data_IF_201746644867
#
_entry.id   IF_201746644867
#
_cell.length_a   1.000
_cell.length_b   1.000
_cell.length_c   1.000
_cell.angle_alpha   90.00
_cell.angle_beta   90.00
_cell.angle_gamma   90.00
#
_symmetry.space_group_name_H-M   'P 1'
#
loop_
_entity.id
_entity.type
_entity.pdbx_description
1 polymer ?
#
# COMPACT_ATOMS: atom_id res chain seq x y z
N UNK A 1 8.79 18.66 10.15
CA UNK A 1 8.28 18.44 9.01
C UNK A 1 6.87 18.19 8.47
N UNK A 2 6.66 18.66 8.01
CA UNK A 2 4.88 18.70 7.68
C UNK A 2 4.72 17.13 6.99
N UNK A 3 3.79 16.44 7.46
CA UNK A 3 3.14 14.95 6.88
C UNK A 3 3.17 15.26 5.54
N UNK A 4 3.37 14.17 4.48
CA UNK A 4 3.10 13.65 3.29
C UNK A 4 1.48 14.17 3.29
N UNK A 5 0.83 14.56 2.22
CA UNK A 5 -0.51 14.09 1.66
C UNK A 5 -0.49 14.20 0.41
N UNK A 6 -1.21 13.16 0.00
CA UNK A 6 -0.96 12.72 -1.49
C UNK A 6 -2.71 11.80 -1.50
N UNK A 7 -3.42 12.79 -1.65
CA UNK A 7 -5.19 12.25 -2.38
C UNK A 7 -4.98 11.05 -3.05
N UNK A 8 -4.20 10.96 -4.28
CA UNK A 8 -4.01 9.74 -5.20
C UNK A 8 -3.66 8.82 -4.77
N UNK A 9 -2.53 9.07 -3.75
CA UNK A 9 -2.10 7.92 -3.24
C UNK A 9 -3.19 6.83 -2.02
N UNK A 10 -4.05 7.90 -1.92
CA UNK A 10 -5.20 7.10 -0.37
C UNK A 10 -6.39 7.03 -1.40
N UNK A 11 -6.49 7.59 -2.67
CA UNK A 11 -7.32 6.44 -3.43
C UNK A 11 -6.91 4.92 -3.63
N UNK A 12 -5.54 5.12 -4.27
CA UNK A 12 -5.22 3.75 -4.55
C UNK A 12 -4.77 3.02 -3.52
N UNK A 13 -4.32 3.42 -2.52
CA UNK A 13 -4.86 2.64 -1.01
C UNK A 13 -5.80 1.88 -1.00
N UNK A 14 -6.99 2.64 -0.93
CA UNK A 14 -8.49 1.93 -1.02
C UNK A 14 -9.06 1.20 -2.16
N UNK A 15 -8.07 0.76 -3.15
CA UNK A 15 -8.53 0.06 -4.17
C UNK A 15 -8.01 -0.87 -4.41
N UNK A 16 -6.97 -1.81 -3.04
CA UNK A 16 -6.36 -2.72 -2.98
C UNK A 16 -7.12 -3.34 -1.85
N UNK A 17 -6.87 -5.01 -1.68
CA UNK A 17 -7.40 -6.05 -0.65
C UNK A 17 -7.40 -5.12 0.94
N UNK A 18 -8.15 -5.57 1.62
CA UNK A 18 -7.83 -5.57 3.06
C UNK A 18 -6.66 -6.49 3.74
N UNK A 19 -5.42 -5.83 4.15
CA UNK A 19 -4.78 -6.33 4.73
C UNK A 19 -4.46 -7.65 5.75
N UNK A 20 -5.91 -7.74 6.23
CA UNK A 20 -6.06 -9.04 6.86
C UNK A 20 -7.13 -9.96 6.34
N UNK A 21 -8.63 -9.48 6.06
CA UNK A 21 -9.58 -10.34 5.38
C UNK A 21 -9.37 -10.48 3.91
N UNK A 22 -8.48 -9.63 3.32
CA UNK A 22 -8.66 -9.39 1.70
C UNK A 22 -9.92 -9.38 1.09
N UNK A 23 -10.96 -9.24 1.54
CA UNK A 23 -11.79 -8.38 1.27
C UNK A 23 -11.73 -7.01 0.38
N UNK A 24 -12.24 -6.59 -0.72
CA UNK A 24 -12.33 -5.68 -1.52
C UNK A 24 -13.38 -4.36 -1.63
N UNK A 25 -14.40 -4.77 -0.69
CA UNK A 25 -15.46 -4.38 -0.15
C UNK A 25 -15.40 -3.32 0.97
N UNK A 26 -15.42 -1.77 0.93
CA UNK A 26 -15.88 -0.68 2.05
C UNK A 26 -14.03 -0.55 2.56
N UNK A 27 -12.96 -0.54 1.64
CA UNK A 27 -11.33 -0.31 2.24
C UNK A 27 -11.45 0.54 2.08
N UNK A 28 -10.82 1.11 3.58
CA UNK A 28 -10.16 2.57 3.75
C UNK A 28 -8.60 2.49 4.03
N UNK A 29 -8.25 3.67 3.50
CA UNK A 29 -6.73 3.87 4.21
C UNK A 29 -6.96 4.54 5.43
N UNK A 30 -5.95 3.13 6.45
CA UNK A 30 -6.14 3.72 7.39
C UNK A 30 -4.48 4.09 7.65
N UNK A 31 -3.82 5.07 8.53
CA UNK A 31 -2.92 5.85 8.90
C UNK A 31 -2.63 4.99 9.98
N UNK A 32 -1.20 4.77 10.04
CA UNK A 32 -1.00 4.04 10.81
C UNK A 32 0.56 4.81 11.70
N UNK A 33 0.94 5.62 10.64
CA UNK A 33 2.33 6.47 11.27
C UNK A 33 2.24 6.98 12.44
N UNK A 34 3.28 7.68 12.73
CA UNK A 34 3.17 8.26 14.41
C UNK A 34 2.53 9.94 14.27
N UNK A 35 1.52 10.26 15.17
CA UNK A 35 1.29 11.30 14.88
C UNK A 35 0.73 12.13 16.53
N UNK A 36 1.76 13.08 16.66
CA UNK A 36 1.15 13.97 17.53
C UNK A 36 -0.37 14.04 18.00
N UNK A 37 -1.09 14.46 19.44
CA UNK A 37 -2.15 14.61 19.58
C UNK A 37 -2.55 16.40 18.49
N UNK A 38 -3.40 15.72 17.76
CA UNK A 38 -3.74 17.07 16.92
C UNK A 38 -3.35 16.70 15.77
N UNK A 39 -2.12 15.87 15.28
CA UNK A 39 -1.49 16.21 13.94
C UNK A 39 -2.01 14.27 13.24
N UNK A 40 -2.12 14.90 11.87
CA UNK A 40 -2.52 13.98 11.28
C UNK A 40 -1.00 13.15 10.71
N UNK A 41 -0.65 11.77 10.86
CA UNK A 41 0.43 10.97 9.95
C UNK A 41 0.48 11.16 8.97
N UNK A 42 1.49 11.24 8.00
CA UNK A 42 1.63 10.87 6.89
C UNK A 42 0.65 10.23 5.59
N UNK A 43 0.09 10.34 5.13
CA UNK A 43 -0.41 9.64 3.91
C UNK A 43 0.19 8.30 3.70
N UNK A 44 1.79 8.31 3.22
CA UNK A 44 2.25 7.38 3.09
C UNK A 44 2.67 6.11 4.04
N UNK A 45 1.77 6.06 5.29
CA UNK A 45 1.74 5.79 6.44
C UNK A 45 0.62 4.44 6.15
N UNK A 46 -0.57 4.80 5.48
CA UNK A 46 -1.44 4.13 5.31
C UNK A 46 -1.62 3.00 4.73
N UNK A 47 -2.26 1.96 5.12
CA UNK A 47 -2.38 0.77 4.47
C UNK A 47 -3.95 0.19 4.55
N UNK A 48 -4.24 -0.51 3.41
CA UNK A 48 -5.89 -0.86 3.29
C UNK A 48 -6.28 -1.62 4.01
N UNK A 49 -7.47 -1.46 4.55
CA UNK A 49 -8.53 -2.09 6.15
C UNK A 49 -9.33 -1.60 5.41
N UNK A 50 -10.44 -3.01 5.90
CA UNK A 50 -12.44 -2.64 5.66
C UNK A 50 -12.32 -2.24 6.98
N UNK A 51 -13.51 -1.67 6.83
CA UNK A 51 -14.08 -0.90 7.81
C UNK A 51 -13.88 -1.61 8.99
N UNK A 52 -14.33 -2.88 9.01
CA UNK A 52 -14.48 -3.98 10.36
C UNK A 52 -12.91 -3.76 11.03
N UNK A 53 -11.74 -4.13 10.14
CA UNK A 53 -10.70 -4.22 10.80
C UNK A 53 -10.28 -2.61 11.10
N UNK A 54 -10.24 -1.69 10.52
CA UNK A 54 -9.96 -0.52 10.56
C UNK A 54 -10.80 0.26 12.05
N UNK A 55 -11.92 0.29 11.89
CA UNK A 55 -12.65 1.10 13.31
C UNK A 55 -13.91 0.45 14.24
N UNK A 56 -14.59 -0.56 13.52
CA UNK A 56 -15.79 -1.27 13.90
C UNK A 56 -15.90 -2.43 14.64
N UNK A 57 -14.93 -3.38 14.22
CA UNK A 57 -14.71 -4.82 14.86
C UNK A 57 -14.49 -4.59 16.28
N UNK A 58 -14.49 -5.64 17.10
CA UNK A 58 -14.00 -6.01 18.41
C UNK A 58 -11.82 -5.72 18.39
N UNK A 59 -11.47 -6.27 16.84
CA UNK A 59 -10.09 -6.39 17.01
C UNK A 59 -9.43 -5.44 15.93
N UNK A 60 -10.22 -4.26 15.66
CA UNK A 60 -10.02 -3.19 14.64
C UNK A 60 -8.67 -2.81 15.49
N UNK A 61 -8.23 -2.08 14.26
CA UNK A 61 -6.91 -1.12 14.45
C UNK A 61 -6.92 0.41 15.56
N UNK A 62 -8.52 0.72 15.35
CA UNK A 62 -8.72 1.98 16.52
C UNK A 62 -8.95 0.99 17.59
N UNK A 63 -9.27 0.26 17.95
CA UNK A 63 -9.41 -0.75 19.11
C UNK A 63 -8.45 -1.52 19.77
N UNK A 64 -7.78 -2.21 19.39
CA UNK A 64 -6.70 -2.61 19.76
C UNK A 64 -5.36 -1.89 19.72
N UNK A 65 -5.16 -0.39 18.95
CA UNK A 65 -4.25 0.23 18.86
C UNK A 65 -2.33 -0.82 17.87
N UNK A 66 -1.81 -0.13 17.62
CA UNK A 66 -0.80 -0.38 16.96
C UNK A 66 -0.44 -1.78 16.91
N UNK A 67 0.22 -1.92 18.01
CA UNK A 67 0.97 -2.65 18.62
C UNK A 67 -0.02 -4.14 18.87
N UNK A 68 -1.11 -4.07 19.40
CA UNK A 68 -2.28 -5.40 19.91
C UNK A 68 -2.88 -5.69 18.43
N UNK A 69 -2.80 -4.54 17.39
CA UNK A 69 -3.88 -5.39 16.25
C UNK A 69 -2.87 -5.89 15.37
N UNK A 70 -1.62 -5.24 15.50
CA UNK A 70 -0.45 -6.25 14.57
C UNK A 70 -0.01 -7.74 14.81
N UNK A 71 -0.15 -7.90 16.34
CA UNK A 71 0.12 -9.12 17.20
C UNK A 71 -0.91 -9.94 17.19
N UNK A 72 -2.39 -9.28 16.87
CA UNK A 72 -3.67 -10.05 16.72
C UNK A 72 -4.02 -10.72 15.74
N UNK A 73 -3.21 -10.23 14.68
CA UNK A 73 -3.92 -10.51 13.15
C UNK A 73 -2.18 -10.64 12.52
N UNK A 74 -1.30 -11.32 13.04
CA UNK A 74 0.11 -11.30 12.73
C UNK A 74 0.36 -10.93 11.37
N UNK A 75 0.17 -9.03 11.61
CA UNK A 75 0.61 -8.64 10.28
C UNK A 75 2.28 -7.66 10.85
N UNK A 76 2.89 -7.83 9.92
CA UNK A 76 4.11 -6.40 9.66
C UNK A 76 3.52 -5.32 9.34
N UNK A 77 3.27 -4.24 10.06
CA UNK A 77 2.76 -2.95 9.17
C UNK A 77 3.86 -2.07 9.16
N UNK A 78 5.31 -2.46 9.75
CA UNK A 78 5.98 -1.64 8.81
C UNK A 78 6.46 -2.25 7.69
N UNK A 79 6.49 -3.36 7.37
CA UNK A 79 6.94 -3.69 5.99
C UNK A 79 6.33 -3.61 4.64
N UNK A 80 4.52 -3.90 5.65
CA UNK A 80 3.30 -3.20 4.18
C UNK A 80 3.53 -1.96 4.17
N UNK A 81 3.91 -0.72 4.84
CA UNK A 81 3.85 0.51 4.37
C UNK A 81 5.00 0.54 3.54
N UNK A 82 6.57 0.13 4.08
CA UNK A 82 7.31 0.56 2.86
C UNK A 82 7.34 -0.52 1.60
N UNK A 83 7.03 -1.34 1.81
CA UNK A 83 6.46 -2.07 -0.06
C UNK A 83 5.24 -0.75 -0.74
N UNK A 84 4.13 -0.49 0.28
CA UNK A 84 3.29 0.47 -0.53
C UNK A 84 3.89 1.52 -0.59
N UNK A 85 4.61 2.52 0.21
CA UNK A 85 4.78 4.01 -0.09
C UNK A 85 6.77 3.35 -0.66
N UNK A 86 6.67 2.10 -1.47
CA UNK A 86 8.30 2.68 -2.01
C UNK A 86 7.63 2.61 -3.83
N UNK A 87 8.35 4.01 -3.86
CA UNK A 87 8.41 4.55 -5.44
C UNK A 87 9.03 3.51 -6.64
N UNK A 88 8.00 3.58 -7.26
CA UNK A 88 8.04 2.44 -8.24
C UNK A 88 8.60 2.96 -9.37
N UNK A 89 9.95 3.04 -10.39
CA UNK A 89 10.66 3.51 -11.35
C UNK A 89 10.01 2.86 -12.26
N UNK A 90 10.22 3.29 -13.69
CA UNK A 90 9.83 3.06 -15.33
C UNK A 90 10.65 3.59 -15.54
N UNK A 91 11.85 2.98 -16.91
CA UNK A 91 12.70 3.29 -17.98
C UNK A 91 12.36 2.29 -18.70
N UNK A 92 13.04 2.98 -20.11
CA UNK A 92 12.95 2.20 -20.93
C UNK A 92 14.39 1.86 -21.41
N UNK A 93 14.81 0.72 -21.59
CA UNK A 93 15.71 -0.52 -21.85
C UNK A 93 15.39 -1.21 -23.41
N UNK A 94 16.66 -0.91 -24.57
CA UNK A 94 16.39 -2.09 -25.30
C UNK A 94 14.84 -1.97 -25.96
N UNK A 95 13.80 -0.83 -26.09
CA UNK A 95 12.56 -0.98 -26.54
C UNK A 95 12.16 -1.39 -25.99
N UNK A 96 11.92 -1.80 -24.46
CA UNK A 96 11.00 -2.26 -23.71
C UNK A 96 10.77 -1.31 -22.37
N UNK A 97 10.01 -1.41 -21.72
CA UNK A 97 9.64 -0.81 -20.51
C UNK A 97 10.24 -2.05 -19.43
N UNK A 98 11.19 -1.58 -18.61
CA UNK A 98 11.46 -2.17 -17.02
C UNK A 98 11.17 -1.43 -16.35
N UNK A 99 10.55 -1.52 -15.44
CA UNK A 99 10.10 -1.36 -13.78
C UNK A 99 11.05 -1.90 -12.58
N UNK A 100 11.35 -0.96 -11.99
CA UNK A 100 11.66 -1.69 -10.38
C UNK A 100 11.01 -1.31 -9.52
N UNK A 101 10.88 -2.43 -8.60
CA UNK A 101 10.42 -2.06 -7.39
C UNK A 101 11.12 -2.67 -6.09
N UNK A 102 10.96 -2.06 -5.09
CA UNK A 102 12.17 -2.04 -4.25
C UNK A 102 14.14 -2.91 -4.91
N UNK A 103 14.39 -4.01 -4.83
CA UNK A 103 15.39 -4.32 -5.21
C UNK A 103 15.42 -4.98 -6.50
N UNK A 104 14.08 -5.44 -7.27
CA UNK A 104 13.78 -5.95 -8.43
C UNK A 104 13.40 -5.05 -9.66
N UNK A 105 14.10 -5.85 -10.77
CA UNK A 105 13.36 -5.26 -11.91
C UNK A 105 12.42 -6.31 -12.75
N UNK A 106 12.05 -6.00 -13.29
CA UNK A 106 10.61 -6.17 -14.17
C UNK A 106 10.89 -5.68 -15.27
N UNK A 107 10.44 -6.83 -16.16
CA UNK A 107 9.94 -6.06 -17.67
C UNK A 107 8.31 -6.28 -17.70
N UNK A 108 7.95 -5.19 -18.46
CA UNK A 108 6.48 -4.40 -18.47
C UNK A 108 6.17 -4.41 -19.79
N UNK A 109 6.89 -4.80 -20.69
CA UNK A 109 6.34 -5.25 -21.87
C UNK A 109 7.07 -4.09 -23.32
N UNK A 110 6.99 -4.44 -24.26
CA UNK A 110 7.59 -3.38 -25.07
C UNK A 110 6.84 -1.69 -25.14
N UNK A 111 7.67 -0.84 -25.81
CA UNK A 111 7.60 0.65 -25.69
C UNK A 111 5.96 0.94 -26.49
N UNK A 112 5.91 0.01 -27.70
CA UNK A 112 4.70 0.13 -28.71
C UNK A 112 3.53 -0.06 -27.94
N UNK A 113 3.49 -0.71 -27.04
CA UNK A 113 2.30 -1.24 -26.35
C UNK A 113 1.56 0.37 -25.30
N UNK A 114 2.56 0.98 -25.15
CA UNK A 114 2.46 1.81 -24.30
C UNK A 114 2.13 2.22 -23.09
N UNK A 115 2.91 3.53 -22.32
CA UNK A 115 3.63 3.31 -20.63
C UNK A 115 1.99 3.16 -20.15
N UNK A 116 0.91 3.60 -20.37
CA UNK A 116 -0.12 3.28 -19.65
C UNK A 116 0.10 1.39 -19.05
N UNK A 117 -0.30 1.03 -20.40
CA UNK A 117 0.25 -0.70 -20.04
C UNK A 117 0.84 -1.04 -19.35
N UNK A 118 2.36 -0.70 -19.26
CA UNK A 118 3.75 -0.71 -17.80
C UNK A 118 3.26 -0.45 -16.42
N UNK A 119 2.40 0.98 -16.27
CA UNK A 119 1.90 1.32 -15.07
C UNK A 119 0.85 0.42 -14.67
N UNK A 120 -0.02 -0.31 -15.41
CA UNK A 120 -0.89 -1.15 -14.95
C UNK A 120 0.15 -2.44 -14.48
N UNK A 121 0.91 -3.04 -15.38
CA UNK A 121 1.09 -4.17 -14.82
C UNK A 121 2.29 -4.13 -13.61
N UNK A 122 3.23 -2.60 -12.97
CA UNK A 122 3.58 -2.15 -11.87
C UNK A 122 2.76 -2.15 -10.62
N UNK A 123 1.54 -1.77 -11.01
CA UNK A 123 0.50 -1.34 -10.08
C UNK A 123 -0.01 -3.26 -9.50
N UNK A 124 0.18 -4.05 -10.50
CA UNK A 124 -0.20 -5.15 -10.21
C UNK A 124 0.85 -5.99 -9.53
N UNK A 125 1.78 -5.76 -9.42
CA UNK A 125 3.54 -6.42 -8.97
C UNK A 125 3.23 -5.67 -7.56
N UNK A 126 2.72 -4.64 -7.52
CA UNK A 126 2.54 -3.88 -6.10
C UNK A 126 1.32 -4.42 -5.16
N UNK A 127 0.80 -4.73 -5.84
CA UNK A 127 -0.50 -6.12 -4.75
C UNK A 127 0.29 -6.66 -4.73
N UNK A 128 1.03 -7.76 -5.61
CA UNK A 128 1.41 -9.24 -5.08
C UNK A 128 2.00 -9.01 -3.79
N UNK A 129 3.06 -8.05 -4.23
CA UNK A 129 3.89 -7.83 -2.98
C UNK A 129 3.03 -7.72 -1.86
N UNK A 130 2.10 -6.68 -1.80
CA UNK A 130 1.28 -6.54 -0.45
C UNK A 130 1.14 -7.83 0.31
N UNK A 131 0.59 -8.93 -1.08
CA UNK A 131 -0.16 -10.53 -0.11
C UNK A 131 1.17 -11.22 0.25
N UNK A 132 2.72 -11.29 0.00
CA UNK A 132 3.49 -11.43 0.40
C UNK A 132 4.05 -10.97 1.61
N UNK A 133 3.92 -10.16 2.13
CA UNK A 133 4.54 -9.41 3.81
C UNK A 133 2.88 -9.18 4.25
N UNK A 134 1.87 -9.63 4.03
CA UNK A 134 0.76 -9.40 4.99
C UNK A 134 -0.27 -10.88 5.29
#
# INVERSE_FOLDING_TARGET
MKPVRNPTYLRWIRSLPCAVCRTTRGVEAAHTGPHGLGQKSSDLSAIPLCARHHRTGNDSYHKLGPRKFAEAHRLNVPAIVARLSAKPSIRVEAGSFVGRLHDQEYRLGPTQAGIARAIRKMNALRREALMEVA
#
